data_IF_590402215237
#
_entry.id   IF_590402215237
#
_cell.length_a   1.000
_cell.length_b   1.000
_cell.length_c   1.000
_cell.angle_alpha   90.00
_cell.angle_beta   90.00
_cell.angle_gamma   90.00
#
_symmetry.space_group_name_H-M   'P 1'
#
loop_
_entity.id
_entity.type
_entity.pdbx_description
1 polymer ?
#
# COMPACT_ATOMS: atom_id res chain seq x y z
N UNK A 1 15.76 15.05 -2.32
CA UNK A 1 14.50 16.10 -1.87
C UNK A 1 13.46 14.77 -1.59
N UNK A 2 12.35 14.67 -1.01
CA UNK A 2 11.29 14.03 -1.10
C UNK A 2 10.09 14.25 -1.41
N UNK A 3 9.85 13.59 -2.63
CA UNK A 3 8.85 14.19 -3.76
C UNK A 3 7.26 14.32 -2.85
N UNK A 4 7.03 13.82 -1.60
CA UNK A 4 5.79 13.41 -1.12
C UNK A 4 5.70 14.83 -0.67
N UNK A 5 5.01 16.02 -0.91
CA UNK A 5 5.22 17.01 -0.34
C UNK A 5 3.45 17.30 0.10
N UNK A 6 2.45 16.20 -0.85
CA UNK A 6 1.14 16.65 -0.55
C UNK A 6 0.61 17.38 -2.13
N UNK A 7 -0.22 16.97 -2.63
CA UNK A 7 -0.55 17.48 -3.72
C UNK A 7 -1.47 16.57 -4.46
N UNK A 8 -2.23 17.27 -5.23
CA UNK A 8 -3.42 16.57 -6.18
C UNK A 8 -2.86 16.37 -7.46
N UNK A 9 -3.74 15.18 -8.41
CA UNK A 9 -3.63 14.78 -8.99
C UNK A 9 -5.07 15.02 -9.71
N UNK A 10 -5.29 16.18 -11.03
CA UNK A 10 -6.58 17.20 -11.30
C UNK A 10 -6.84 16.10 -12.78
N UNK A 11 -5.47 15.56 -13.44
CA UNK A 11 -5.69 14.99 -14.63
C UNK A 11 -6.06 13.27 -14.55
N UNK A 12 -6.65 12.98 -15.43
CA UNK A 12 -7.12 11.23 -15.45
C UNK A 12 -6.32 10.43 -15.52
N UNK A 13 -5.79 10.32 -14.83
CA UNK A 13 -4.19 9.56 -14.71
C UNK A 13 -3.89 8.77 -13.13
N UNK A 14 -3.02 7.44 -12.88
CA UNK A 14 -2.66 6.85 -12.43
C UNK A 14 -4.07 6.65 -11.53
N UNK A 15 -4.56 6.75 -10.02
CA UNK A 15 -5.65 6.54 -9.49
C UNK A 15 -6.73 7.34 -9.67
N UNK A 16 -6.67 8.11 -10.16
CA UNK A 16 -7.49 9.24 -10.67
C UNK A 16 -8.38 9.09 -12.06
N UNK A 17 -8.09 8.26 -12.90
CA UNK A 17 -8.28 7.51 -13.46
C UNK A 17 -9.74 6.89 -13.69
N UNK A 18 -9.89 6.42 -12.52
CA UNK A 18 -11.57 5.69 -12.06
C UNK A 18 -12.45 6.61 -12.08
N UNK A 19 -13.79 5.98 -12.91
CA UNK A 19 -14.43 6.90 -12.89
C UNK A 19 -14.48 8.45 -13.57
N UNK A 20 -13.16 8.75 -14.11
CA UNK A 20 -13.07 9.88 -14.02
C UNK A 20 -14.44 10.87 -14.65
N UNK A 21 -14.80 10.34 -16.01
CA UNK A 21 -15.89 11.44 -16.88
C UNK A 21 -17.17 11.28 -15.85
N UNK A 22 -17.72 10.48 -15.62
CA UNK A 22 -18.57 10.15 -14.78
C UNK A 22 -18.64 10.74 -13.27
N UNK A 23 -17.74 10.73 -12.39
CA UNK A 23 -17.78 11.90 -11.16
C UNK A 23 -18.15 13.03 -11.20
N UNK A 24 -18.40 13.92 -10.44
CA UNK A 24 -18.37 15.27 -10.31
C UNK A 24 -16.91 15.51 -9.48
N UNK A 25 -16.43 14.94 -8.48
CA UNK A 25 -15.20 15.41 -7.94
C UNK A 25 -14.05 14.81 -9.09
N UNK A 26 -13.22 15.93 -9.40
CA UNK A 26 -12.27 15.62 -10.53
C UNK A 26 -10.64 15.33 -10.31
N UNK A 27 -10.46 15.49 -8.68
CA UNK A 27 -9.24 14.98 -7.94
C UNK A 27 -8.72 14.62 -7.15
N UNK A 28 -7.74 14.03 -7.12
CA UNK A 28 -7.95 13.35 -5.35
C UNK A 28 -6.39 14.05 -5.27
N UNK A 29 -6.37 13.81 -4.27
CA UNK A 29 -5.12 14.28 -3.02
C UNK A 29 -4.17 13.33 -2.92
N UNK A 30 -2.68 13.26 -2.71
CA UNK A 30 -2.03 12.16 -2.50
C UNK A 30 -1.55 13.08 -1.35
N UNK A 31 -1.65 12.72 -0.17
CA UNK A 31 -0.61 13.31 0.93
C UNK A 31 0.88 12.90 1.31
N UNK A 32 0.98 13.98 1.94
CA UNK A 32 2.28 14.05 1.88
C UNK A 32 2.94 13.20 3.10
N UNK A 33 4.63 13.05 2.44
CA UNK A 33 4.93 11.67 4.04
C UNK A 33 5.97 12.55 4.65
N UNK A 34 5.21 12.02 6.18
CA UNK A 34 6.24 12.28 7.11
C UNK A 34 6.74 11.47 7.79
N UNK A 35 7.85 11.17 8.52
CA UNK A 35 8.79 10.82 9.12
C UNK A 35 7.97 10.77 10.90
N UNK A 36 7.56 9.95 11.35
CA UNK A 36 6.79 9.59 12.43
C UNK A 36 6.48 8.42 13.60
N UNK A 37 5.53 7.83 13.86
CA UNK A 37 5.18 7.02 14.61
C UNK A 37 3.89 6.99 14.36
N UNK A 38 3.20 4.93 14.80
CA UNK A 38 1.61 5.47 14.76
C UNK A 38 0.89 6.54 15.22
N UNK A 39 0.96 6.39 15.81
CA UNK A 39 0.59 7.99 16.06
C UNK A 39 0.15 9.11 15.69
N UNK A 40 1.15 9.15 14.82
CA UNK A 40 0.63 10.30 13.53
C UNK A 40 -0.53 9.56 12.04
N UNK A 41 -0.53 8.74 12.09
CA UNK A 41 -1.36 7.45 11.33
C UNK A 41 -3.04 7.92 11.74
N UNK A 42 -3.11 9.25 11.29
CA UNK A 42 -5.00 9.74 11.89
C UNK A 42 -5.61 9.43 10.34
N UNK A 43 -6.51 10.63 10.35
CA UNK A 43 -7.39 10.55 9.48
C UNK A 43 -7.21 11.94 8.83
N UNK A 44 -7.60 12.10 7.48
CA UNK A 44 -7.03 13.63 6.97
C UNK A 44 -9.04 13.65 6.37
N UNK A 45 -8.72 14.69 6.25
CA UNK A 45 -10.18 15.43 5.41
C UNK A 45 -10.23 15.33 3.62
N UNK A 46 -9.41 15.43 3.15
CA UNK A 46 -9.22 15.38 1.60
C UNK A 46 -9.95 13.92 1.05
N UNK A 47 -10.02 13.80 -0.37
CA UNK A 47 -10.95 12.94 -0.74
C UNK A 47 -9.05 12.39 -1.46
N UNK A 48 -8.77 11.20 -0.74
CA UNK A 48 -7.66 10.35 -1.94
C UNK A 48 -7.87 9.02 -2.79
N UNK A 49 -9.29 9.44 -2.80
CA UNK A 49 -9.59 7.99 -3.94
C UNK A 49 -10.95 8.32 -4.26
N UNK A 50 -11.43 8.07 -5.74
CA UNK A 50 -12.83 8.49 -5.44
C UNK A 50 -13.48 7.77 -6.94
N UNK A 51 -14.48 6.78 -7.38
CA UNK A 51 -15.10 6.09 -7.93
C UNK A 51 -16.76 6.04 -7.90
N UNK A 52 -17.29 6.08 -9.27
CA UNK A 52 -18.65 5.71 -9.21
C UNK A 52 -18.99 3.93 -9.02
N UNK A 53 -19.74 3.93 -7.69
CA UNK A 53 -20.10 2.57 -7.32
C UNK A 53 -21.63 2.15 -6.89
N UNK A 54 -22.08 1.48 -7.91
CA UNK A 54 -23.54 1.00 -7.85
C UNK A 54 -24.36 2.24 -8.27
N UNK A 55 -23.33 3.22 -9.15
CA UNK A 55 -24.20 4.69 -9.54
C UNK A 55 -23.98 5.48 -8.92
N UNK A 56 -23.42 5.45 -7.44
CA UNK A 56 -23.33 6.71 -6.72
C UNK A 56 -21.46 6.83 -6.56
N UNK A 57 -21.48 8.20 -5.68
CA UNK A 57 -19.95 8.65 -6.18
C UNK A 57 -19.68 8.42 -4.96
N UNK A 58 -18.77 7.88 -4.79
CA UNK A 58 -17.72 7.85 -3.73
C UNK A 58 -16.57 8.27 -3.77
N UNK A 59 -16.70 9.26 -2.43
CA UNK A 59 -15.37 10.49 -2.25
C UNK A 59 -15.02 10.05 -0.98
N UNK A 60 -14.01 8.85 -0.99
CA UNK A 60 -13.21 8.18 -0.22
C UNK A 60 -11.67 9.41 0.64
N UNK A 61 -12.22 9.59 2.13
CA UNK A 61 -11.25 10.36 2.87
C UNK A 61 -10.39 9.45 3.20
N UNK A 62 -8.96 10.05 3.27
CA UNK A 62 -7.57 8.94 3.61
C UNK A 62 -6.76 9.60 5.24
N UNK A 63 -6.07 9.33 5.14
CA UNK A 63 -4.90 9.67 5.96
C UNK A 63 -4.26 11.17 5.91
N UNK A 64 -4.31 12.18 6.80
CA UNK A 64 -4.01 13.39 6.94
C UNK A 64 -2.13 13.21 6.20
N UNK A 65 -1.59 12.59 6.74
CA UNK A 65 -0.18 12.29 5.85
C UNK A 65 -0.13 10.61 6.02
N UNK A 66 1.02 10.61 5.17
CA UNK A 66 1.50 8.91 4.55
C UNK A 66 2.59 9.24 5.95
N UNK A 67 2.84 8.50 6.59
CA UNK A 67 3.77 7.70 7.64
C UNK A 67 4.91 6.78 7.41
N UNK A 68 6.44 7.55 6.96
CA UNK A 68 7.53 6.62 7.86
C UNK A 68 7.73 6.21 9.01
N UNK A 69 7.55 5.33 9.80
CA UNK A 69 7.83 4.93 10.81
C UNK A 69 8.96 4.29 10.96
N UNK A 70 9.92 4.38 11.72
CA UNK A 70 10.79 3.14 12.43
C UNK A 70 10.37 2.32 13.36
N UNK A 71 10.26 0.85 13.62
CA UNK A 71 9.99 -0.12 14.31
C UNK A 71 10.66 -1.38 14.30
N UNK A 72 11.08 -0.77 15.55
CA UNK A 72 12.61 -1.82 15.65
C UNK A 72 13.49 -1.27 14.54
N UNK A 73 14.30 -2.59 13.91
CA UNK A 73 14.84 -2.41 13.10
C UNK A 73 14.47 -2.06 11.77
N UNK A 74 12.99 -1.96 11.22
CA UNK A 74 12.06 -1.88 10.12
C UNK A 74 11.96 -0.84 10.32
N UNK A 75 11.91 -0.56 8.29
CA UNK A 75 10.76 0.69 7.89
C UNK A 75 9.53 0.11 7.39
N UNK A 76 8.60 1.01 8.21
CA UNK A 76 7.79 0.99 8.08
C UNK A 76 6.80 2.08 7.32
N UNK A 77 6.45 1.47 6.06
CA UNK A 77 5.13 2.73 5.53
C UNK A 77 4.08 2.54 5.19
N UNK A 78 3.21 3.73 5.94
CA UNK A 78 2.08 3.69 6.09
C UNK A 78 1.40 4.77 4.74
N UNK A 79 0.56 4.60 3.92
CA UNK A 79 -0.15 5.06 2.97
C UNK A 79 -1.59 4.85 2.49
N UNK A 80 -2.19 5.54 2.18
CA UNK A 80 -3.74 5.33 1.47
C UNK A 80 -3.96 4.30 0.28
N UNK A 81 -2.98 4.71 -0.80
CA UNK A 81 -3.53 3.81 -2.32
C UNK A 81 -2.49 3.27 -2.39
N UNK A 82 -2.12 1.42 -2.73
CA UNK A 82 -1.57 0.89 -2.67
C UNK A 82 -0.44 0.99 -3.37
N UNK A 83 -0.56 1.38 -5.14
CA UNK A 83 0.25 1.95 -5.95
C UNK A 83 1.34 2.92 -5.12
N UNK A 84 1.34 3.52 -4.13
CA UNK A 84 2.71 3.93 -3.71
C UNK A 84 3.89 3.06 -2.64
N UNK A 85 3.42 1.65 -2.92
CA UNK A 85 4.51 0.94 -2.67
C UNK A 85 5.34 0.77 -3.37
N UNK A 86 5.09 0.76 -4.67
CA UNK A 86 6.36 0.52 -5.36
C UNK A 86 7.38 1.79 -5.44
N UNK A 87 6.97 2.87 -5.07
CA UNK A 87 7.47 4.39 -4.73
C UNK A 87 8.74 3.83 -3.60
N UNK A 88 8.09 3.45 -2.81
CA UNK A 88 8.98 3.15 -1.08
C UNK A 88 9.66 1.55 -1.48
N UNK A 89 9.45 0.34 -1.95
CA UNK A 89 10.23 -0.64 -2.21
C UNK A 89 11.57 0.50 -2.92
N UNK A 90 11.07 1.45 -4.15
CA UNK A 90 12.59 1.91 -4.57
C UNK A 90 13.32 2.53 -3.82
N UNK A 91 12.74 3.73 -3.19
CA UNK A 91 13.35 4.46 -2.14
C UNK A 91 14.37 3.27 -1.26
N UNK A 92 13.88 2.24 -0.62
CA UNK A 92 14.64 1.77 0.80
C UNK A 92 15.44 0.52 -0.42
N UNK A 93 15.34 0.27 -1.15
CA UNK A 93 16.25 -0.46 -2.06
C UNK A 93 17.20 0.19 -2.35
N UNK A 94 17.15 1.46 -3.28
CA UNK A 94 17.89 2.46 -3.28
C UNK A 94 19.20 2.84 -1.96
N UNK A 95 18.28 2.74 -0.35
CA UNK A 95 18.95 2.88 1.13
C UNK A 95 19.64 1.39 1.40
N UNK A 96 19.53 0.38 0.39
CA UNK A 96 20.79 -0.58 0.26
C UNK A 96 19.82 -1.36 1.78
N UNK A 97 18.28 -0.85 1.80
CA UNK A 97 17.58 -1.69 2.97
C UNK A 97 17.15 -3.05 3.00
N UNK A 98 17.26 -3.64 1.43
CA UNK A 98 17.04 -5.11 1.17
C UNK A 98 17.86 -5.49 -0.33
N UNK A 99 17.89 -6.90 -0.70
CA UNK A 99 18.36 -7.04 -1.85
C UNK A 99 17.38 -7.67 -2.83
N UNK A 100 17.88 -6.88 -4.10
CA UNK A 100 17.67 -6.55 -5.05
C UNK A 100 16.98 -8.28 -5.48
N UNK A 101 15.65 -8.79 -6.24
CA UNK A 101 15.95 -9.93 -6.05
C UNK A 101 15.39 -11.05 -4.97
N UNK A 102 14.52 -10.09 -4.03
CA UNK A 102 14.30 -10.55 -2.79
C UNK A 102 12.91 -11.21 -3.16
N UNK A 103 11.93 -11.76 -2.42
CA UNK A 103 10.73 -12.10 -2.04
C UNK A 103 9.16 -10.98 -2.03
N UNK A 104 8.74 -11.05 -2.60
CA UNK A 104 7.27 -10.07 -2.09
C UNK A 104 6.34 -10.84 -1.46
N UNK A 105 6.06 -10.49 -0.36
CA UNK A 105 4.63 -11.41 0.34
C UNK A 105 3.68 -10.13 0.17
N UNK A 106 2.91 -10.37 -0.25
CA UNK A 106 1.44 -9.33 -0.49
C UNK A 106 0.43 -9.89 -0.09
N UNK A 107 -0.17 -9.21 1.10
CA UNK A 107 -0.92 -9.69 1.85
C UNK A 107 -2.14 -8.44 1.41
N UNK A 108 -3.52 -9.26 0.82
CA UNK A 108 -4.27 -7.95 0.25
C UNK A 108 -6.05 -9.02 -0.40
N UNK A 109 -6.94 -8.46 -0.03
CA UNK A 109 -8.21 -9.19 -0.73
C UNK A 109 -8.14 -9.27 -2.09
N UNK A 110 -6.92 -8.23 -3.00
CA UNK A 110 -7.17 -8.29 -4.47
C UNK A 110 -5.59 -8.71 -4.92
N UNK A 111 -5.30 -9.27 -5.76
CA UNK A 111 -3.93 -9.76 -6.47
C UNK A 111 -2.76 -8.65 -6.75
N UNK A 112 -3.35 -7.48 -7.03
CA UNK A 112 -2.75 -5.97 -7.97
C UNK A 112 -1.58 -6.60 -8.62
N UNK A 113 -1.95 -7.47 -9.56
CA UNK A 113 -1.18 -7.98 -10.87
C UNK A 113 -1.39 -7.64 -12.22
N UNK A 114 -2.49 -6.66 -12.22
CA UNK A 114 -2.95 -6.15 -13.50
C UNK A 114 -1.53 -5.75 -14.31
N UNK A 115 -1.68 -5.75 -15.75
CA UNK A 115 -0.45 -5.03 -16.54
C UNK A 115 -0.63 -3.13 -16.51
N UNK A 116 0.25 -2.67 -16.46
CA UNK A 116 0.00 -1.33 -16.50
C UNK A 116 0.34 -1.31 -18.10
N UNK A 117 -0.09 0.20 -18.03
CA UNK A 117 -0.27 0.71 -20.12
C UNK A 117 1.08 0.47 -20.70
N UNK A 118 2.04 0.77 -19.89
CA UNK A 118 3.20 1.02 -20.22
C UNK A 118 4.12 0.65 -19.01
N UNK A 119 5.79 0.01 -19.32
CA UNK A 119 7.09 -0.36 -18.57
C UNK A 119 7.64 0.91 -18.31
N UNK A 120 7.62 1.77 -18.95
CA UNK A 120 8.20 3.06 -19.29
C UNK A 120 9.04 4.11 -17.95
N UNK A 121 9.92 3.14 -17.21
CA UNK A 121 10.46 3.83 -16.05
C UNK A 121 11.86 3.32 -15.71
N UNK A 122 12.67 4.30 -15.24
CA UNK A 122 13.87 4.30 -14.74
C UNK A 122 13.67 4.09 -13.24
N UNK A 123 13.98 2.62 -12.96
CA UNK A 123 13.51 2.58 -11.95
C UNK A 123 14.62 2.80 -10.43
N UNK A 124 15.90 3.51 -11.41
CA UNK A 124 17.21 4.35 -10.66
C UNK A 124 16.92 5.50 -10.77
N UNK A 125 16.19 6.16 -11.07
CA UNK A 125 15.47 7.34 -11.22
C UNK A 125 14.30 7.68 -10.08
N UNK A 126 14.58 8.56 -9.25
CA UNK A 126 13.56 8.27 -7.75
C UNK A 126 12.14 9.10 -8.59
N UNK A 127 12.66 10.60 -8.95
CA UNK A 127 11.57 11.15 -10.03
C UNK A 127 11.18 10.76 -11.08
N UNK A 128 11.79 9.72 -11.59
CA UNK A 128 10.62 9.06 -12.41
C UNK A 128 10.11 7.65 -11.54
N UNK A 129 10.62 7.06 -11.13
CA UNK A 129 9.51 6.18 -10.29
C UNK A 129 8.38 6.69 -9.55
N UNK A 130 8.68 7.97 -8.89
CA UNK A 130 7.41 8.88 -8.61
C UNK A 130 6.53 9.50 -9.38
N UNK A 131 7.05 10.12 -10.71
CA UNK A 131 6.06 10.01 -11.89
C UNK A 131 5.22 8.57 -12.10
N UNK A 132 5.76 7.94 -12.27
CA UNK A 132 4.95 6.46 -12.90
C UNK A 132 4.44 5.66 -11.87
N UNK A 133 4.94 5.74 -10.53
CA UNK A 133 3.60 5.80 -9.08
C UNK A 133 2.56 6.58 -9.49
N UNK A 134 2.54 7.55 -9.69
CA UNK A 134 1.48 8.41 -9.44
C UNK A 134 0.63 8.50 -11.00
N UNK A 135 1.18 8.81 -11.80
CA UNK A 135 0.38 8.80 -13.76
C UNK A 135 0.15 7.66 -14.32
N UNK A 136 1.01 6.88 -14.29
CA UNK A 136 1.26 5.38 -14.84
C UNK A 136 0.12 4.23 -14.03
N UNK A 137 0.28 4.17 -13.04
CA UNK A 137 0.17 3.00 -11.67
C UNK A 137 -0.78 3.92 -10.85
N UNK A 138 -1.72 2.73 -10.65
CA UNK A 138 -3.02 2.59 -10.05
C UNK A 138 -3.14 1.23 -9.11
N UNK A 139 -3.87 1.27 -8.47
CA UNK A 139 -3.77 0.29 -7.08
C UNK A 139 -3.89 -0.89 -7.83
N UNK A 140 -4.48 -1.21 -8.93
CA UNK A 140 -4.26 -2.66 -9.46
C UNK A 140 -3.17 -3.41 -10.20
N UNK A 141 -2.50 -3.00 -10.51
CA UNK A 141 -0.95 -2.91 -11.39
C UNK A 141 0.32 -2.32 -10.85
N UNK A 142 0.67 -1.87 -9.87
CA UNK A 142 1.63 -1.54 -9.28
C UNK A 142 3.28 -2.87 -9.14
N UNK A 143 2.59 -4.02 -8.97
CA UNK A 143 3.50 -4.80 -8.79
C UNK A 143 4.24 -5.78 -9.73
N UNK A 144 3.50 -5.69 -11.43
CA UNK A 144 4.10 -6.28 -12.38
C UNK A 144 5.43 -5.44 -12.54
N UNK A 145 5.68 -4.10 -12.73
CA UNK A 145 7.01 -3.29 -12.68
C UNK A 145 8.19 -4.45 -11.58
N UNK A 146 7.42 -4.12 -10.96
CA UNK A 146 8.82 -4.16 -10.02
C UNK A 146 9.37 -5.77 -10.30
N UNK A 147 8.84 -6.97 -10.72
CA UNK A 147 8.77 -8.32 -11.12
C UNK A 147 9.67 -8.15 -12.26
N UNK A 148 9.11 -7.37 -13.33
CA UNK A 148 9.39 -6.91 -15.10
C UNK A 148 11.07 -6.84 -14.39
N UNK A 149 10.83 -6.16 -13.86
CA UNK A 149 12.62 -4.82 -13.29
C UNK A 149 13.23 -6.21 -12.68
N UNK A 150 12.99 -7.02 -12.03
CA UNK A 150 13.65 -8.06 -11.29
C UNK A 150 14.35 -7.31 -10.10
N UNK A 151 13.02 -6.25 -9.55
CA UNK A 151 13.05 -6.22 -8.06
C UNK A 151 13.03 -7.19 -6.95
N UNK A 152 11.60 -7.64 -7.30
CA UNK A 152 11.36 -9.36 -6.32
C UNK A 152 11.60 -10.13 -7.60
N UNK A 153 12.14 -11.32 -6.97
CA UNK A 153 12.19 -12.81 -8.10
C UNK A 153 10.68 -13.24 -8.45
N UNK A 154 9.92 -13.01 -7.06
CA UNK A 154 8.85 -13.69 -7.12
C UNK A 154 7.64 -12.58 -6.28
N UNK A 155 6.55 -13.02 -6.14
CA UNK A 155 5.64 -12.78 -5.34
C UNK A 155 4.40 -13.87 -4.78
N UNK A 156 4.29 -13.54 -3.22
CA UNK A 156 3.30 -14.97 -2.61
C UNK A 156 2.60 -14.24 -2.59
N UNK A 157 1.19 -14.28 -3.02
CA UNK A 157 0.20 -13.32 -2.49
C UNK A 157 -0.84 -13.96 -1.54
N UNK A 158 -1.38 -13.49 -0.44
CA UNK A 158 -1.92 -14.17 0.54
C UNK A 158 -2.89 -13.43 0.24
N UNK A 159 -4.26 -13.83 -0.65
CA UNK A 159 -5.38 -13.12 -0.73
C UNK A 159 -6.48 -14.19 -0.21
N UNK A 160 -6.41 -15.31 0.08
CA UNK A 160 -7.28 -16.81 0.51
C UNK A 160 -6.96 -17.58 1.63
N UNK A 161 -7.92 -18.13 2.07
CA UNK A 161 -7.57 -19.42 3.26
C UNK A 161 -6.27 -20.47 2.99
N UNK A 162 -6.13 -20.45 1.95
CA UNK A 162 -5.23 -21.12 1.26
C UNK A 162 -3.57 -20.33 1.39
N UNK A 163 -3.47 -19.21 1.06
CA UNK A 163 -2.08 -18.54 1.71
C UNK A 163 -1.90 -18.03 2.90
N UNK A 164 -2.60 -18.40 3.67
CA UNK A 164 -2.30 -18.41 5.24
C UNK A 164 -1.76 -19.45 6.15
N UNK A 165 -1.47 -20.59 5.25
CA UNK A 165 -0.69 -22.05 5.54
C UNK A 165 0.84 -21.86 4.67
N UNK A 166 1.49 -20.99 4.06
CA UNK A 166 2.21 -20.84 3.27
C UNK A 166 3.46 -20.62 4.01
N UNK A 167 4.46 -21.53 4.12
CA UNK A 167 5.90 -21.10 4.90
C UNK A 167 6.74 -20.11 4.05
N UNK A 168 7.42 -19.08 4.47
CA UNK A 168 8.23 -18.40 3.89
C UNK A 168 9.31 -18.46 4.29
N UNK A 169 10.23 -18.54 3.47
CA UNK A 169 11.91 -19.22 3.60
C UNK A 169 12.28 -17.79 2.65
N UNK A 170 13.67 -17.41 3.29
CA UNK A 170 14.33 -16.00 2.99
C UNK A 170 14.46 -14.73 2.76
N UNK A 171 14.70 -14.11 2.68
CA UNK A 171 14.51 -12.49 2.62
C UNK A 171 13.52 -11.78 1.82
N UNK A 172 12.55 -11.25 2.69
CA UNK A 172 11.62 -10.71 1.57
C UNK A 172 11.39 -9.75 2.19
N UNK A 173 10.46 -8.81 1.17
CA UNK A 173 9.16 -7.34 1.96
C UNK A 173 8.32 -8.42 1.93
N UNK A 174 7.62 -7.27 3.09
CA UNK A 174 5.86 -7.20 3.22
C UNK A 174 5.22 -6.23 2.85
N UNK A 175 4.40 -6.90 2.11
CA UNK A 175 3.41 -5.70 1.60
C UNK A 175 2.17 -6.18 1.78
N UNK A 176 0.63 -4.95 2.66
CA UNK A 176 0.36 -5.20 3.04
C UNK A 176 -1.23 -4.37 2.73
N UNK A 177 -2.35 -4.62 2.42
CA UNK A 177 -3.37 -3.93 2.09
C UNK A 177 -4.49 -4.50 3.47
N UNK A 178 -4.63 -3.30 4.12
CA UNK A 178 -5.50 -3.45 5.22
C UNK A 178 -6.89 -3.86 5.10
N UNK A 179 -7.71 -3.91 3.42
CA UNK A 179 -8.26 -4.19 3.25
C UNK A 179 -8.94 -6.02 3.39
N UNK A 180 -7.74 -6.73 3.62
CA UNK A 180 -7.91 -8.28 4.01
C UNK A 180 -8.70 -7.86 5.11
N UNK A 181 -8.98 -6.93 6.10
CA UNK A 181 -9.43 -7.35 7.11
C UNK A 181 -11.22 -6.61 6.86
N UNK A 182 -11.36 -6.23 5.79
CA UNK A 182 -12.36 -6.03 5.33
C UNK A 182 -13.83 -7.11 5.71
N UNK A 183 -15.07 -6.72 5.17
CA UNK A 183 -16.64 -7.65 5.64
C UNK A 183 -16.22 -8.57 4.70
N UNK A 184 -15.89 -8.42 3.38
CA UNK A 184 -15.95 -9.43 2.09
C UNK A 184 -14.75 -10.51 2.93
N UNK A 185 -13.60 -10.25 3.66
CA UNK A 185 -12.80 -11.21 3.82
C UNK A 185 -13.61 -12.28 5.13
N UNK A 186 -14.42 -12.03 5.75
CA UNK A 186 -14.81 -12.41 7.54
C UNK A 186 -15.25 -13.78 7.42
N UNK A 187 -14.77 -14.51 6.20
CA UNK A 187 -14.82 -15.87 6.12
C UNK A 187 -13.65 -16.85 6.30
N UNK A 188 -12.37 -15.71 6.51
CA UNK A 188 -11.27 -16.06 7.09
C UNK A 188 -11.39 -15.87 8.74
N UNK A 189 -11.11 -16.44 9.64
CA UNK A 189 -11.00 -15.96 10.89
C UNK A 189 -10.42 -14.51 11.06
N UNK A 190 -10.62 -13.83 12.21
CA UNK A 190 -10.18 -12.34 12.20
C UNK A 190 -8.73 -12.42 12.91
N UNK A 191 -8.47 -13.81 13.91
CA UNK A 191 -7.38 -14.51 14.76
C UNK A 191 -6.28 -14.99 13.98
N UNK A 192 -6.83 -15.29 12.75
CA UNK A 192 -5.99 -16.35 12.29
C UNK A 192 -5.31 -15.16 10.76
N UNK A 193 -5.89 -14.32 10.23
CA UNK A 193 -4.88 -13.20 9.58
C UNK A 193 -4.16 -12.07 10.30
N UNK A 194 -4.70 -12.00 11.68
CA UNK A 194 -3.60 -11.03 12.40
C UNK A 194 -2.77 -11.64 12.87
N UNK A 195 -3.12 -13.19 13.23
CA UNK A 195 -1.20 -13.82 13.83
C UNK A 195 -0.43 -14.10 12.77
N UNK A 196 -0.92 -14.64 11.81
CA UNK A 196 -0.36 -14.40 10.50
C UNK A 196 0.63 -13.31 10.11
N UNK A 197 0.17 -12.01 9.90
CA UNK A 197 0.80 -11.11 9.71
C UNK A 197 1.10 -10.70 10.30
N UNK A 198 1.12 -10.84 11.91
CA UNK A 198 2.36 -10.11 12.81
C UNK A 198 3.66 -10.94 12.76
N UNK A 199 3.22 -12.60 12.25
CA UNK A 199 4.23 -13.47 11.92
C UNK A 199 5.29 -12.93 10.81
N UNK A 200 4.32 -12.38 9.96
CA UNK A 200 5.22 -12.46 8.44
C UNK A 200 6.01 -10.78 9.20
N UNK A 201 5.82 -10.21 10.27
CA UNK A 201 5.91 -8.52 10.14
C UNK A 201 7.31 -9.01 10.95
N UNK A 202 7.51 -10.01 11.53
CA UNK A 202 8.70 -10.62 12.56
C UNK A 202 9.94 -10.70 11.70
N UNK A 203 10.24 -11.43 10.49
CA UNK A 203 10.70 -11.96 9.71
C UNK A 203 10.71 -10.55 8.14
N UNK A 204 10.19 -9.88 7.89
CA UNK A 204 10.02 -8.48 6.81
C UNK A 204 11.63 -8.05 7.32
N UNK A 205 12.06 -7.13 5.94
CA UNK A 205 13.04 -5.91 6.37
C UNK A 205 12.76 -4.74 6.14
N UNK A 206 11.71 -4.63 4.99
CA UNK A 206 10.68 -3.25 5.07
C UNK A 206 9.28 -3.91 5.15
N UNK A 207 8.36 -2.93 5.59
CA UNK A 207 6.91 -2.96 5.36
C UNK A 207 6.14 -2.07 4.53
N UNK A 208 5.42 -2.33 3.59
CA UNK A 208 4.47 -0.77 3.33
C UNK A 208 3.40 -1.23 3.62
N UNK A 209 2.44 -0.58 3.75
CA UNK A 209 0.67 -1.29 4.58
C UNK A 209 0.17 0.19 3.55
N UNK A 210 -0.74 -0.29 3.01
CA UNK A 210 -2.30 0.55 2.00
C UNK A 210 -3.36 0.31 3.81
N UNK A 211 -3.77 1.84 3.67
CA UNK A 211 -5.17 1.98 4.64
C UNK A 211 -6.31 1.83 3.67
N UNK A 212 -6.29 2.16 2.26
CA UNK A 212 -7.25 1.12 1.34
C UNK A 212 -8.49 2.01 1.54
N UNK A 213 -8.55 3.17 1.10
CA UNK A 213 -10.18 4.30 2.06
C UNK A 213 -10.62 3.97 0.84
N UNK A 214 -11.03 3.23 -0.41
CA UNK A 214 -12.29 2.99 -0.59
C UNK A 214 -12.94 1.43 -0.19
N UNK A 215 -12.07 0.64 0.18
CA UNK A 215 -11.76 -0.63 0.41
C UNK A 215 -12.40 -0.96 1.43
N UNK A 216 -12.16 -0.06 2.70
CA UNK A 216 -12.08 -0.33 4.20
C UNK A 216 -12.66 0.88 4.96
N UNK A 217 -13.56 0.85 5.94
CA UNK A 217 -13.57 2.26 6.99
C UNK A 217 -12.12 2.22 7.57
N UNK A 218 -11.60 3.47 7.48
CA UNK A 218 -10.59 4.05 8.02
C UNK A 218 -10.37 4.07 9.09
N UNK A 219 -11.13 4.47 10.78
CA UNK A 219 -11.20 4.34 11.73
C UNK A 219 -10.82 2.85 11.88
N UNK A 220 -11.43 2.24 11.64
CA UNK A 220 -11.42 0.35 11.49
C UNK A 220 -10.14 0.39 11.19
N UNK A 221 -9.46 0.65 9.76
CA UNK A 221 -8.46 0.24 9.54
C UNK A 221 -7.05 0.60 10.26
N UNK A 222 -7.29 1.82 10.72
CA UNK A 222 -6.29 2.42 11.76
C UNK A 222 -5.98 1.43 12.92
N UNK A 223 -7.37 1.10 13.23
CA UNK A 223 -7.61 0.28 14.69
C UNK A 223 -6.57 -0.74 14.72
N UNK A 224 -6.64 -1.74 13.20
CA UNK A 224 -6.31 -2.97 12.78
C UNK A 224 -4.74 -2.75 12.59
N UNK A 225 -4.35 -1.83 11.98
CA UNK A 225 -2.95 -1.13 12.07
C UNK A 225 -2.34 -1.15 13.13
N UNK A 226 -3.12 -0.38 14.05
CA UNK A 226 -1.94 -0.78 15.63
C UNK A 226 -2.03 -1.84 16.44
N UNK A 227 -2.81 -2.87 16.51
CA UNK A 227 -3.25 -4.19 16.82
C UNK A 227 -1.81 -5.03 15.98
N UNK A 228 -1.91 -4.72 14.62
CA UNK A 228 -1.15 -5.43 14.05
C UNK A 228 0.59 -5.22 14.68
N UNK A 229 0.82 -4.06 15.15
CA UNK A 229 2.25 -3.77 16.01
C UNK A 229 2.50 -3.95 17.63
N UNK A 230 0.54 -4.08 17.97
CA UNK A 230 1.03 -4.39 19.63
C UNK A 230 0.90 -3.08 19.92
N UNK A 231 0.87 -2.17 19.27
CA UNK A 231 0.93 -0.50 19.62
C UNK A 231 0.35 -0.02 21.07
N UNK A 232 -1.27 -0.45 21.41
CA UNK A 232 -2.35 -0.14 21.99
C UNK A 232 -2.33 -1.44 23.32
N UNK A 233 -1.12 -2.24 23.25
CA UNK A 233 -1.07 -3.31 24.37
C UNK A 233 -0.12 -3.30 25.75
N UNK A 234 0.26 -1.88 25.38
CA UNK A 234 1.73 -1.18 26.36
C UNK A 234 0.46 -0.40 27.30
N UNK A 235 0.47 -1.44 28.35
CA UNK A 235 -0.13 -0.58 29.64
C UNK A 235 0.72 -0.75 30.79
#
# INVERSE_FOLDING_TARGET
MNNYVGFYIEEPVGNNVFSYDERENKKIFIPKLIKGTLNDVVLGENIVFNEIDEGNEIKAKGLKNMVHCNIGDKDVYVFDNHNHALYFWMKSLNLNHFTKGCKLIHVDQHKDMREPINYDVDLYNMKDVFRYTNKVLNVGNFIKPALKYGIFSEVIIIDSSYGFDINIDGEYILDIDLDIFSKDMDYIPYDLRLNKIKDLIKGAKVITIATSPYFIEQDYAIKVLKELFNYDIIE
#
